data_IF_620853802260
#
_entry.id   IF_620853802260
#
_cell.length_a   1.000
_cell.length_b   1.000
_cell.length_c   1.000
_cell.angle_alpha   90.00
_cell.angle_beta   90.00
_cell.angle_gamma   90.00
#
_symmetry.space_group_name_H-M   'P 1'
#
loop_
_entity.id
_entity.type
_entity.pdbx_description
1 polymer ?
#
# COMPACT_ATOMS: atom_id res chain seq x y z
N UNK A 1 -19.12 -1.06 -4.64
CA UNK A 1 -18.43 -1.82 -5.43
C UNK A 1 -17.56 -1.35 -6.31
N UNK A 2 -16.36 -0.60 -6.48
CA UNK A 2 -15.41 0.08 -7.28
C UNK A 2 -14.70 -0.26 -7.94
N UNK A 3 -14.94 0.48 -8.80
CA UNK A 3 -14.26 -0.19 -10.81
C UNK A 3 -13.38 0.48 -10.97
N UNK A 4 -11.41 -0.07 -10.79
CA UNK A 4 -10.87 0.76 -11.40
C UNK A 4 -10.29 0.34 -12.80
N UNK A 5 -10.38 0.97 -13.63
CA UNK A 5 -10.61 0.65 -15.02
C UNK A 5 -9.35 1.51 -16.44
N UNK A 6 -8.13 1.72 -16.22
CA UNK A 6 -7.68 2.85 -17.17
C UNK A 6 -6.89 2.48 -18.55
N UNK A 7 -7.03 3.05 -19.06
CA UNK A 7 -7.16 2.54 -20.72
C UNK A 7 -5.41 1.82 -20.94
N UNK A 8 -4.44 1.67 -19.92
CA UNK A 8 -3.67 0.39 -20.30
C UNK A 8 -3.94 -1.01 -19.54
N UNK A 9 -4.43 -0.57 -18.55
CA UNK A 9 -4.75 -2.32 -17.61
C UNK A 9 -5.45 -3.11 -18.53
N UNK A 10 -4.82 -4.57 -18.28
CA UNK A 10 -5.11 -5.77 -18.87
C UNK A 10 -6.83 -6.40 -18.92
N UNK A 11 -7.31 -5.63 -17.32
CA UNK A 11 -8.70 -6.23 -16.82
C UNK A 11 -8.35 -5.39 -15.77
N UNK A 12 -10.15 -4.77 -15.72
CA UNK A 12 -10.21 -4.21 -14.83
C UNK A 12 -9.91 -4.72 -13.04
N UNK A 13 -9.87 -3.64 -11.70
CA UNK A 13 -9.93 -4.54 -10.95
C UNK A 13 -10.89 -3.73 -10.22
N UNK A 14 -11.40 -4.89 -9.61
CA UNK A 14 -12.76 -4.75 -8.76
C UNK A 14 -12.44 -4.23 -7.23
N UNK A 15 -12.88 -3.31 -6.36
CA UNK A 15 -12.16 -2.83 -4.95
C UNK A 15 -13.24 -3.00 -4.02
N UNK A 16 -13.12 -3.23 -3.02
CA UNK A 16 -14.03 -2.93 -1.79
C UNK A 16 -13.95 -2.13 -1.23
N UNK A 17 -14.71 -1.34 -0.41
CA UNK A 17 -14.24 0.04 0.73
C UNK A 17 -13.67 -0.56 1.20
N UNK A 18 -12.72 -1.57 1.57
CA UNK A 18 -11.86 -2.03 2.99
C UNK A 18 -10.51 -1.93 1.86
N UNK A 19 -10.40 -2.69 0.44
CA UNK A 19 -9.35 -1.96 -0.42
C UNK A 19 -9.16 -0.36 -0.84
N UNK A 20 -10.16 0.08 -0.82
CA UNK A 20 -10.05 1.86 -0.78
C UNK A 20 -9.39 2.22 0.83
N UNK A 21 -10.00 1.95 1.77
CA UNK A 21 -9.33 2.43 3.36
C UNK A 21 -8.03 1.53 3.25
N UNK A 22 -7.71 0.53 2.95
CA UNK A 22 -6.18 0.24 2.65
C UNK A 22 -5.27 1.05 1.64
N UNK A 23 -5.63 1.00 0.30
CA UNK A 23 -4.93 1.98 -0.60
C UNK A 23 -4.84 3.49 -0.04
N UNK A 24 -5.54 4.05 0.80
CA UNK A 24 -5.68 5.31 1.01
C UNK A 24 -4.05 5.13 2.67
N UNK A 25 -4.32 4.24 3.33
CA UNK A 25 -3.42 4.32 4.26
C UNK A 25 -2.21 4.09 3.29
N UNK A 26 -1.70 3.30 2.26
CA UNK A 26 -0.49 2.97 1.80
C UNK A 26 -0.50 4.66 0.90
N UNK A 27 -1.43 4.94 0.63
CA UNK A 27 -1.01 6.80 -0.27
C UNK A 27 -0.62 7.89 1.30
N UNK A 28 -1.20 7.94 2.24
CA UNK A 28 -0.82 8.38 3.30
C UNK A 28 0.56 7.93 3.74
N UNK A 29 0.97 7.12 3.83
CA UNK A 29 2.54 6.23 4.36
C UNK A 29 3.54 6.46 3.40
N UNK A 30 3.17 6.32 2.29
CA UNK A 30 4.10 6.49 1.03
C UNK A 30 4.81 5.24 0.21
N UNK A 31 5.39 4.35 1.43
CA UNK A 31 5.48 3.45 1.05
C UNK A 31 4.99 2.04 2.02
N UNK A 32 5.00 0.98 1.60
CA UNK A 32 5.27 -0.55 2.91
C UNK A 32 5.82 -1.73 1.65
N UNK A 33 6.13 -2.73 2.33
CA UNK A 33 6.70 -3.94 2.37
C UNK A 33 5.36 -4.83 2.67
N UNK A 34 6.30 -6.23 2.38
CA UNK A 34 5.27 -7.28 2.34
C UNK A 34 4.68 -7.48 3.98
N UNK A 35 5.17 -6.93 4.85
CA UNK A 35 4.42 -7.37 6.04
C UNK A 35 3.84 -6.21 6.98
N UNK A 36 4.07 -4.84 6.12
CA UNK A 36 3.61 -3.92 6.73
C UNK A 36 2.51 -3.88 6.11
N UNK A 37 2.00 -4.56 4.85
CA UNK A 37 0.56 -4.66 3.85
C UNK A 37 0.04 -5.62 4.45
N UNK A 38 0.33 -6.38 4.93
CA UNK A 38 -0.64 -7.60 5.84
C UNK A 38 -1.30 -6.69 7.41
N UNK A 39 -0.16 -6.26 7.90
CA UNK A 39 -0.44 -6.02 9.06
C UNK A 39 -1.53 -4.64 8.83
N UNK A 40 -1.44 -4.14 8.43
CA UNK A 40 -2.42 -3.05 7.46
C UNK A 40 -3.60 -3.10 7.23
N UNK A 41 -3.42 -4.11 6.23
CA UNK A 41 -4.97 -5.29 5.98
C UNK A 41 -5.62 -5.88 7.21
N UNK A 42 -4.71 -6.18 7.99
CA UNK A 42 -5.55 -6.98 9.18
C UNK A 42 -6.31 -4.93 10.20
N UNK A 43 -5.73 -4.63 9.92
CA UNK A 43 -5.89 -3.24 10.90
C UNK A 43 -7.70 -2.68 9.89
N UNK A 44 -7.32 -3.01 8.98
CA UNK A 44 -8.23 -2.88 7.79
C UNK A 44 -9.82 -3.65 8.57
N UNK A 45 -9.58 -5.40 8.06
CA UNK A 45 -10.37 -5.98 8.59
C UNK A 45 -10.76 -5.93 10.03
N UNK A 46 -10.36 -5.54 10.94
CA UNK A 46 -10.18 -5.76 12.46
C UNK A 46 -9.77 -6.87 12.77
N UNK A 47 -9.00 -7.73 11.82
CA UNK A 47 -8.96 -9.12 12.14
C UNK A 47 -7.80 -9.57 11.70
N UNK A 48 -6.94 -10.65 12.81
CA UNK A 48 -5.85 -10.81 12.05
C UNK A 48 -5.76 -11.53 10.48
N UNK A 49 -5.54 -11.15 9.57
CA UNK A 49 -5.74 -11.30 8.17
C UNK A 49 -5.00 -10.77 7.05
N UNK A 50 -4.24 -11.85 6.23
CA UNK A 50 -3.31 -11.96 5.35
C UNK A 50 -3.91 -11.22 3.92
N UNK A 51 -3.32 -9.99 3.45
CA UNK A 51 -3.90 -9.70 2.09
C UNK A 51 -3.68 -10.87 1.31
N UNK A 52 -4.29 -11.67 -0.29
CA UNK A 52 -4.20 -12.16 -0.87
C UNK A 52 -3.29 -11.63 -2.15
N UNK A 53 -1.64 -12.70 -2.15
CA UNK A 53 -0.84 -12.55 -3.24
C UNK A 53 -1.67 -12.13 -4.42
N UNK A 54 -2.75 -12.44 -4.89
CA UNK A 54 -3.12 -12.87 -6.29
C UNK A 54 -3.88 -11.15 -6.35
N UNK A 55 -4.78 -10.97 -5.25
CA UNK A 55 -4.99 -9.17 -5.16
C UNK A 55 -3.93 -8.37 -5.46
N UNK A 56 -2.80 -8.52 -4.55
CA UNK A 56 -1.86 -7.76 -4.61
C UNK A 56 -0.40 -7.47 -5.81
N UNK A 57 -0.71 -8.25 -6.70
CA UNK A 57 -0.03 -8.77 -7.76
C UNK A 57 -0.78 -8.22 -9.18
N UNK A 58 -2.56 -8.01 -8.76
CA UNK A 58 -3.60 -7.16 -9.60
C UNK A 58 -3.18 -5.68 -9.29
N UNK A 59 -2.94 -5.17 -7.89
CA UNK A 59 -2.82 -3.86 -7.68
C UNK A 59 -1.42 -3.75 -8.36
N UNK A 60 -0.29 -4.11 -8.83
CA UNK A 60 0.62 -4.02 -8.90
C UNK A 60 0.74 -4.14 -10.59
N UNK A 61 -0.05 -4.42 -11.69
CA UNK A 61 0.00 -4.75 -12.52
C UNK A 61 0.61 -3.21 -13.31
N UNK A 62 0.33 -3.39 -15.14
CA UNK A 62 0.82 -2.41 -15.52
C UNK A 62 0.07 -1.34 -15.34
N UNK A 63 0.12 0.06 -15.24
CA UNK A 63 -1.05 1.34 -14.79
C UNK A 63 -1.80 0.74 -13.43
N UNK A 64 -1.63 -0.20 -13.04
CA UNK A 64 -1.73 -0.55 -11.40
C UNK A 64 -2.27 0.86 -10.52
N UNK A 65 -2.85 0.42 -9.34
CA UNK A 65 -2.87 1.41 -8.19
C UNK A 65 -1.48 1.34 -7.64
N UNK A 66 -0.71 -0.13 -7.36
CA UNK A 66 0.72 0.41 -6.53
C UNK A 66 1.58 -0.15 -7.98
N UNK A 67 3.58 0.43 -7.89
CA UNK A 67 4.25 0.01 -8.21
C UNK A 67 5.65 -0.62 -7.31
N UNK A 68 5.37 -2.15 -7.54
CA UNK A 68 6.53 -3.03 -6.81
C UNK A 68 8.12 -2.41 -7.34
N UNK A 69 8.69 -1.90 -6.43
CA UNK A 69 9.63 -1.71 -6.35
C UNK A 69 10.67 -3.11 -5.77
N UNK A 70 11.59 -4.05 -6.99
CA UNK A 70 12.25 -4.98 -6.33
C UNK A 70 13.48 -4.56 -5.13
N UNK A 71 13.75 -5.37 -4.82
CA UNK A 71 14.88 -5.07 -3.56
C UNK A 71 16.09 -5.08 -4.36
N UNK A 72 16.85 -4.09 -3.91
CA UNK A 72 17.66 -3.28 -4.59
C UNK A 72 19.44 -4.80 -5.12
N UNK A 73 19.43 -4.68 -6.11
CA UNK A 73 21.04 -5.92 -6.23
C UNK A 73 22.10 -5.28 -5.83
N UNK A 74 22.13 -4.47 -5.24
CA UNK A 74 23.70 -4.04 -4.38
C UNK A 74 23.15 -3.46 -2.89
N UNK A 75 23.85 -3.72 -2.02
CA UNK A 75 23.33 -3.60 -0.51
C UNK A 75 24.59 -2.29 -0.38
N UNK A 76 23.07 -1.14 -0.22
CA UNK A 76 23.85 0.07 0.51
C UNK A 76 23.13 0.30 1.78
N UNK A 77 23.70 0.46 3.19
CA UNK A 77 22.91 0.80 4.46
C UNK A 77 21.94 2.19 4.19
N UNK A 78 21.80 2.90 3.19
CA UNK A 78 20.73 3.49 3.24
C UNK A 78 19.58 2.91 2.45
N UNK A 79 19.51 1.25 2.21
CA UNK A 79 18.72 0.71 1.00
C UNK A 79 18.04 -0.22 1.75
N UNK A 80 16.69 -0.02 1.35
CA UNK A 80 16.06 -1.29 1.66
C UNK A 80 16.41 -2.23 1.22
N UNK A 81 16.07 -3.74 2.36
CA UNK A 81 17.21 -4.70 1.59
C UNK A 81 16.06 -5.60 1.71
N UNK A 82 14.64 -5.31 0.93
CA UNK A 82 13.42 -6.05 0.53
C UNK A 82 12.56 -5.82 -0.47
N UNK A 83 11.81 -6.13 -1.08
CA UNK A 83 10.45 -5.57 -1.77
C UNK A 83 9.43 -4.29 -1.25
N UNK A 84 9.32 -3.25 -2.37
CA UNK A 84 8.41 -2.22 -0.90
C UNK A 84 7.14 -1.89 -2.63
N UNK A 85 6.00 -1.85 -1.93
CA UNK A 85 4.79 -1.49 -2.77
C UNK A 85 4.52 -0.30 -2.58
N UNK A 86 4.99 0.82 -3.73
CA UNK A 86 4.62 2.00 -3.60
C UNK A 86 3.15 2.44 -4.57
N UNK A 87 2.24 3.63 -4.00
CA UNK A 87 0.99 4.29 -4.42
C UNK A 87 1.66 4.78 -6.09
N UNK A 88 0.98 4.31 -6.80
CA UNK A 88 0.87 5.42 -8.14
C UNK A 88 0.17 6.54 -8.19
N UNK A 89 0.85 7.58 -9.09
CA UNK A 89 -0.60 8.93 -8.96
C UNK A 89 -1.68 8.13 -9.56
N UNK A 90 -2.08 7.38 -10.37
CA UNK A 90 -3.18 6.45 -10.74
C UNK A 90 -3.93 5.95 -9.75
N UNK A 91 -3.43 5.81 -8.42
CA UNK A 91 -4.36 5.12 -7.09
C UNK A 91 -4.47 6.27 -6.70
N UNK A 92 -3.99 7.56 -6.48
CA UNK A 92 -4.11 8.84 -6.26
C UNK A 92 -5.32 9.33 -6.51
N UNK A 93 -5.19 9.74 -7.91
CA UNK A 93 -6.21 10.15 -8.61
C UNK A 93 -7.47 9.30 -8.21
N UNK A 94 -7.51 7.68 -8.29
CA UNK A 94 -8.57 7.14 -8.35
C UNK A 94 -9.51 7.19 -7.29
N UNK A 95 -8.61 7.31 -5.61
CA UNK A 95 -9.29 7.64 -4.60
C UNK A 95 -9.81 9.18 -4.53
N UNK A 96 -9.27 10.09 -5.04
CA UNK A 96 -10.03 11.32 -5.14
C UNK A 96 -10.90 11.31 -6.27
N UNK A 97 -11.37 10.13 -7.13
CA UNK A 97 -12.38 9.89 -8.32
C UNK A 97 -13.82 9.52 -7.23
N UNK A 98 -13.27 8.84 -5.87
CA UNK A 98 -13.84 7.93 -5.37
C UNK A 98 -14.78 9.26 -4.16
N UNK A 99 -14.07 10.62 -4.43
CA UNK A 99 -13.94 11.60 -2.87
C UNK A 99 -13.16 10.94 -1.92
N UNK A 100 -12.61 9.80 -1.99
CA UNK A 100 -11.40 9.77 -0.92
C UNK A 100 -9.97 10.79 -0.86
N UNK A 101 -10.15 11.86 0.28
CA UNK A 101 -9.19 12.78 0.37
C UNK A 101 -8.09 11.72 0.44
N UNK A 102 -7.11 12.34 0.01
CA UNK A 102 -5.67 12.04 -0.07
C UNK A 102 -4.33 13.12 -0.73
N UNK A 103 -3.17 13.14 -0.14
CA UNK A 103 -2.15 14.15 -0.41
C UNK A 103 -1.84 13.60 -2.00
N UNK A 104 -1.98 14.31 -3.03
CA UNK A 104 -0.69 14.29 -4.00
C UNK A 104 0.32 13.65 -4.12
N UNK A 105 1.08 14.61 -2.91
CA UNK A 105 2.67 14.86 -3.04
C UNK A 105 2.72 14.13 -1.71
N UNK A 106 3.36 12.94 -2.39
CA UNK A 106 3.80 12.41 -0.51
C UNK A 106 5.21 11.48 -1.77
N UNK A 107 6.22 12.39 -1.29
CA UNK A 107 7.58 11.94 -2.08
C UNK A 107 8.29 11.76 -0.71
N UNK A 108 7.84 10.57 -0.22
CA UNK A 108 8.58 9.42 0.78
C UNK A 108 9.28 9.12 0.23
N UNK A 109 10.79 9.11 0.22
CA UNK A 109 12.00 8.99 -0.58
C UNK A 109 12.43 7.17 0.38
N UNK A 110 12.19 6.27 -0.35
CA UNK A 110 12.73 4.98 -0.17
C UNK A 110 13.95 4.96 0.24
N UNK A 111 14.08 4.71 1.50
CA UNK A 111 15.27 4.44 2.25
C UNK A 111 14.69 3.90 3.70
N UNK A 112 16.06 2.77 3.98
CA UNK A 112 15.81 2.24 5.10
C UNK A 112 15.71 2.88 6.48
N UNK A 113 15.92 4.57 6.87
CA UNK A 113 15.03 5.08 7.67
C UNK A 113 14.18 5.40 7.69
N UNK A 114 13.73 6.14 6.63
CA UNK A 114 11.67 5.84 6.43
C UNK A 114 11.07 4.46 6.58
N UNK A 115 11.35 3.75 6.20
CA UNK A 115 11.17 2.15 6.17
C UNK A 115 10.93 2.12 7.94
N UNK A 116 11.86 2.41 8.56
CA UNK A 116 11.71 1.96 9.81
C UNK A 116 10.66 2.74 10.56
N UNK A 117 10.86 4.24 10.17
CA UNK A 117 9.76 5.33 10.93
C UNK A 117 8.48 4.64 10.73
N UNK A 118 8.25 4.47 9.43
CA UNK A 118 7.03 3.66 9.13
C UNK A 118 6.36 2.23 9.40
N UNK A 119 7.31 1.06 9.94
CA UNK A 119 7.19 0.33 11.00
C UNK A 119 6.54 0.76 12.20
N UNK A 120 7.20 1.57 12.81
CA UNK A 120 6.84 2.04 14.26
C UNK A 120 5.29 1.92 14.09
N UNK A 121 4.88 3.18 13.02
CA UNK A 121 3.28 3.90 12.45
C UNK A 121 2.65 2.35 12.17
N UNK A 122 2.86 1.27 11.22
CA UNK A 122 2.37 0.37 11.47
C UNK A 122 2.17 -0.36 12.46
N UNK A 123 3.31 -0.76 13.29
CA UNK A 123 3.03 -1.43 14.42
C UNK A 123 2.09 -0.69 15.57
N UNK A 124 2.12 0.60 15.41
CA UNK A 124 1.01 1.36 16.51
C UNK A 124 -0.19 0.91 16.08
N UNK A 125 -0.52 1.11 14.90
CA UNK A 125 -1.61 0.87 14.47
C UNK A 125 -1.94 -0.37 14.29
N UNK A 126 -1.50 -1.29 14.49
CA UNK A 126 -1.92 -2.84 14.29
C UNK A 126 -1.93 -3.17 15.89
N UNK A 127 -1.30 -2.64 17.10
CA UNK A 127 -1.15 -2.88 18.41
C UNK A 127 -2.36 -2.06 18.66
N UNK A 128 -2.85 -0.73 18.47
CA UNK A 128 -3.68 -0.04 18.99
C UNK A 128 -5.12 -0.82 18.73
N UNK A 129 -5.23 -1.38 17.52
CA UNK A 129 -6.56 -2.08 17.03
C UNK A 129 -7.12 -3.72 17.56
N UNK A 130 -5.47 -3.91 18.49
CA UNK A 130 -5.64 -5.57 18.36
C UNK A 130 -5.71 -5.84 20.42
N UNK A 131 -5.05 -4.20 20.85
CA UNK A 131 -4.78 -4.56 22.32
C UNK A 131 -5.75 -4.96 23.14
N UNK A 132 -7.13 -4.38 22.77
CA UNK A 132 -8.13 -4.59 23.81
C UNK A 132 -9.08 -6.03 23.13
N UNK A 133 -8.59 -6.56 22.14
CA UNK A 133 -9.42 -7.64 21.39
C UNK A 133 -9.35 -9.15 22.20
#
# INVERSE_FOLDING_TARGET
MFLYNPKRLKKPITLSAKDLSLLRLICEIGFVNDLQIHLLYSVIQRYPSVLSHIILSEWCSFSGLLQKRPKPKSSSSSNVTHAVYIPTNSCRAHLQEQHIPVSMVNDVAVNSHNEQAIEVIVQALYSATFKYA
#
